data_IF_460585742511
#
_entry.id   IF_460585742511
#
_cell.length_a   1.000
_cell.length_b   1.000
_cell.length_c   1.000
_cell.angle_alpha   90.00
_cell.angle_beta   90.00
_cell.angle_gamma   90.00
#
_symmetry.space_group_name_H-M   'P 1'
#
loop_
_entity.id
_entity.type
_entity.pdbx_description
1 polymer ?
#
# COMPACT_ATOMS: atom_id res chain seq x y z
N UNK A 1 -5.80 -17.30 3.37
CA UNK A 1 -6.17 -16.42 2.60
C UNK A 1 -7.64 -16.70 2.03
N UNK A 2 -9.13 -16.38 1.86
CA UNK A 2 -9.52 -16.23 1.06
C UNK A 2 -9.84 -15.51 -0.44
N UNK A 3 -10.40 -16.16 -1.28
CA UNK A 3 -10.32 -15.41 -2.49
C UNK A 3 -11.21 -13.99 -2.21
N UNK A 4 -10.39 -12.95 -2.08
CA UNK A 4 -11.01 -11.46 -2.34
C UNK A 4 -11.88 -11.43 -3.70
N UNK A 5 -13.15 -10.97 -3.75
CA UNK A 5 -13.51 -10.48 -4.91
C UNK A 5 -13.08 -9.07 -5.46
N UNK A 6 -13.12 -8.16 -6.55
CA UNK A 6 -12.53 -7.11 -6.95
C UNK A 6 -13.04 -6.39 -6.51
N UNK A 7 -14.68 -6.24 -5.92
CA UNK A 7 -15.09 -5.40 -4.92
C UNK A 7 -14.22 -5.17 -3.67
N UNK A 8 -14.32 -6.10 -2.82
CA UNK A 8 -13.29 -6.21 -1.77
C UNK A 8 -11.86 -5.63 -1.57
N UNK A 9 -11.85 -5.44 -2.66
CA UNK A 9 -9.94 -4.96 -3.10
C UNK A 9 -9.70 -3.38 -3.26
N UNK A 10 -11.25 -3.32 -3.72
CA UNK A 10 -11.32 -1.75 -4.21
C UNK A 10 -11.79 -1.32 -2.95
N UNK A 11 -12.70 -2.03 -1.82
CA UNK A 11 -13.14 -1.72 -0.68
C UNK A 11 -11.79 -1.23 0.65
N UNK A 12 -11.04 -2.35 0.45
CA UNK A 12 -9.91 -2.29 1.21
C UNK A 12 -8.63 -1.16 1.04
N UNK A 13 -8.82 -0.72 -0.81
CA UNK A 13 -8.24 0.22 -0.91
C UNK A 13 -8.37 1.61 -0.41
N UNK A 14 -9.63 1.90 -0.27
CA UNK A 14 -10.18 2.91 0.24
C UNK A 14 -9.98 3.16 1.62
N UNK A 15 -10.37 1.99 2.25
CA UNK A 15 -9.53 1.95 3.96
C UNK A 15 -8.49 2.32 3.96
N UNK A 16 -7.14 1.74 3.53
CA UNK A 16 -5.93 2.20 3.19
C UNK A 16 -5.72 4.03 2.87
N UNK A 17 -6.31 3.93 1.93
CA UNK A 17 -6.19 5.58 1.53
C UNK A 17 -6.70 6.54 2.55
N UNK A 18 -7.78 6.12 3.68
CA UNK A 18 -8.01 7.07 4.39
C UNK A 18 -6.94 6.88 6.14
N UNK A 19 -6.86 5.38 5.96
CA UNK A 19 -5.95 5.48 7.10
C UNK A 19 -4.15 6.08 6.80
N UNK A 20 -3.89 6.01 5.84
CA UNK A 20 -2.77 6.83 4.93
C UNK A 20 -2.86 8.27 5.21
N UNK A 21 -3.63 8.72 5.10
CA UNK A 21 -4.72 10.38 4.83
C UNK A 21 -4.50 10.84 6.07
N UNK A 22 -5.10 9.81 7.11
CA UNK A 22 -4.44 10.03 8.56
C UNK A 22 -3.59 9.99 9.12
N UNK A 23 -2.81 9.12 8.76
CA UNK A 23 -1.70 8.89 9.59
C UNK A 23 -0.61 10.18 9.01
N UNK A 24 -0.71 10.62 8.22
CA UNK A 24 0.20 11.68 7.39
C UNK A 24 -0.10 12.65 8.24
N UNK A 25 -1.84 13.22 8.66
CA UNK A 25 -1.87 14.19 9.13
C UNK A 25 -1.40 14.65 10.87
N UNK A 26 -1.74 13.04 11.20
CA UNK A 26 -1.40 12.58 12.89
C UNK A 26 0.43 13.08 12.81
N UNK A 27 0.95 12.18 11.58
CA UNK A 27 2.31 12.76 11.24
C UNK A 27 2.58 14.34 10.80
N UNK A 28 1.81 15.02 10.68
CA UNK A 28 2.16 16.58 9.84
C UNK A 28 3.33 16.22 9.51
N UNK A 29 3.28 14.94 8.14
CA UNK A 29 4.47 14.88 7.28
C UNK A 29 4.28 15.90 5.79
N UNK A 30 5.57 16.04 5.82
CA UNK A 30 5.48 16.68 4.48
C UNK A 30 5.03 16.24 3.22
N UNK A 31 5.15 14.63 3.24
CA UNK A 31 4.17 14.11 2.28
C UNK A 31 2.78 14.06 2.02
N UNK A 32 2.16 13.16 0.94
CA UNK A 32 0.79 13.02 0.75
C UNK A 32 0.55 11.61 0.38
N UNK A 33 -0.57 11.48 0.37
CA UNK A 33 -1.26 9.66 -0.06
C UNK A 33 -0.57 9.94 -1.92
N UNK A 34 -0.65 11.00 -2.34
CA UNK A 34 -0.34 10.99 -3.99
C UNK A 34 1.25 10.69 -3.70
N UNK A 35 2.02 11.43 -2.93
CA UNK A 35 3.99 10.69 -3.31
C UNK A 35 3.89 9.36 -2.64
N UNK A 36 2.95 8.30 -1.74
CA UNK A 36 2.98 7.72 -1.28
C UNK A 36 2.47 6.26 -2.54
N UNK A 37 1.44 6.84 -3.01
CA UNK A 37 1.02 6.44 -4.50
C UNK A 37 1.97 6.30 -6.08
N UNK A 38 2.75 7.47 -6.04
CA UNK A 38 3.50 7.20 -6.71
C UNK A 38 5.17 6.69 -6.31
N UNK A 39 5.31 6.58 -5.43
CA UNK A 39 6.57 5.96 -4.77
C UNK A 39 6.08 4.31 -5.16
N UNK A 40 5.13 3.64 -4.61
CA UNK A 40 4.76 2.42 -4.92
C UNK A 40 4.40 2.07 -6.28
N UNK A 41 3.63 3.01 -7.22
CA UNK A 41 3.40 2.76 -8.80
C UNK A 41 4.78 3.02 -8.99
N UNK A 42 6.03 3.44 -9.11
CA UNK A 42 7.00 3.81 -9.70
C UNK A 42 7.60 3.14 -8.85
N UNK A 43 7.95 1.90 -8.30
CA UNK A 43 9.08 0.68 -7.79
C UNK A 43 9.46 0.14 -8.75
N UNK A 44 10.90 -0.32 -8.38
CA UNK A 44 12.18 -1.02 -9.36
C UNK A 44 12.36 -1.74 -8.18
N UNK A 45 12.60 -1.68 -7.05
CA UNK A 45 12.59 -3.33 -6.19
C UNK A 45 11.79 -3.01 -5.02
N UNK A 46 12.39 -4.04 -4.00
CA UNK A 46 12.08 -4.23 -2.67
C UNK A 46 12.30 -3.31 -1.24
N UNK A 47 13.07 -2.09 -1.81
CA UNK A 47 13.55 -1.39 -1.20
C UNK A 47 13.28 0.02 -1.49
N UNK A 48 12.58 -0.21 -2.28
CA UNK A 48 11.27 1.41 -2.32
C UNK A 48 10.61 1.34 -1.64
N UNK A 49 9.95 -0.18 -0.84
CA UNK A 49 8.78 -0.07 0.52
C UNK A 49 9.48 0.63 1.15
N UNK A 50 10.77 0.86 1.54
CA UNK A 50 11.54 0.92 2.88
C UNK A 50 11.32 3.03 2.85
N UNK A 51 11.58 2.80 1.56
CA UNK A 51 11.36 4.72 1.12
C UNK A 51 9.71 4.73 1.37
N UNK A 52 8.59 4.12 1.35
CA UNK A 52 7.25 4.47 1.60
C UNK A 52 7.08 4.49 3.39
N UNK A 53 7.94 3.54 4.48
CA UNK A 53 8.44 3.48 5.41
C UNK A 53 8.76 4.62 5.81
N UNK A 54 9.71 5.18 5.31
CA UNK A 54 10.36 6.44 5.69
C UNK A 54 9.52 8.10 5.41
N UNK A 55 8.57 7.57 4.78
CA UNK A 55 7.72 8.90 4.57
C UNK A 55 6.66 9.22 5.52
N UNK A 56 6.15 8.08 6.04
CA UNK A 56 5.58 7.91 7.54
C UNK A 56 5.87 8.17 9.02
N UNK A 57 7.22 6.97 9.23
CA UNK A 57 7.97 7.13 10.25
C UNK A 57 8.72 8.25 10.16
N UNK A 58 8.70 9.01 11.46
CA UNK A 58 10.11 10.06 11.95
C UNK A 58 10.84 10.22 12.96
N UNK A 59 10.83 8.65 13.27
CA UNK A 59 11.38 8.09 15.06
C UNK A 59 10.45 8.11 15.47
N UNK A 60 9.30 7.68 15.67
CA UNK A 60 8.63 7.45 16.58
C UNK A 60 8.79 5.96 17.81
N UNK A 61 7.90 5.93 18.13
CA UNK A 61 8.28 4.40 19.37
C UNK A 61 7.98 3.46 18.40
N UNK A 62 8.38 2.16 19.30
CA UNK A 62 8.20 0.60 18.62
C UNK A 62 7.00 0.40 17.80
N UNK A 63 5.79 0.77 18.79
CA UNK A 63 4.05 0.48 18.63
C UNK A 63 3.88 1.45 17.24
N UNK A 64 4.67 2.65 16.72
CA UNK A 64 4.23 3.52 16.10
C UNK A 64 4.98 2.72 14.83
N UNK A 65 6.11 2.39 14.81
CA UNK A 65 6.96 1.96 13.79
C UNK A 65 5.66 0.66 13.10
N UNK A 66 5.70 -0.75 13.99
CA UNK A 66 4.72 -1.32 14.03
C UNK A 66 3.43 -1.07 13.03
N UNK A 67 2.79 0.04 13.84
CA UNK A 67 1.52 0.18 12.63
C UNK A 67 1.74 0.77 11.22
N UNK A 68 3.21 1.38 11.37
CA UNK A 68 3.60 2.03 10.05
C UNK A 68 3.56 0.37 8.89
N UNK A 69 4.49 -0.25 9.73
CA UNK A 69 4.85 -1.59 8.55
C UNK A 69 3.63 -2.16 8.38
N UNK A 70 2.81 -2.73 8.95
CA UNK A 70 1.65 -2.77 8.81
C UNK A 70 0.57 -2.08 7.30
N UNK A 71 0.70 -1.15 7.74
CA UNK A 71 -0.59 -0.16 6.44
C UNK A 71 0.51 0.02 5.56
N UNK A 72 1.61 0.05 5.10
CA UNK A 72 2.70 0.27 4.55
C UNK A 72 2.91 -1.61 3.54
N UNK A 73 2.95 -2.15 3.84
CA UNK A 73 2.15 -3.65 3.68
C UNK A 73 1.40 -3.99 3.07
N UNK A 74 -0.08 -3.37 3.61
CA UNK A 74 -1.28 -3.26 2.77
C UNK A 74 -1.10 -2.64 2.17
N UNK A 75 -0.86 -0.89 1.74
CA UNK A 75 -0.46 -0.40 0.50
C UNK A 75 0.10 -0.90 -0.27
N UNK A 76 1.29 -2.09 0.02
CA UNK A 76 1.96 -2.39 -1.39
C UNK A 76 1.00 -3.57 -2.19
N UNK A 77 0.52 -4.10 -1.23
CA UNK A 77 -0.48 -5.56 -1.43
C UNK A 77 -2.01 -4.90 -2.69
N UNK A 78 -2.28 -3.55 -1.77
CA UNK A 78 -3.66 -3.39 -3.00
C UNK A 78 -3.64 -2.12 -3.79
N UNK A 79 -2.53 -1.53 -3.74
CA UNK A 79 -2.57 0.08 -4.53
C UNK A 79 -1.52 -0.56 -5.91
N UNK A 80 -1.97 -0.01 -7.29
CA UNK A 80 -1.44 -0.72 -8.43
C UNK A 80 0.09 -0.41 -8.70
N UNK A 81 0.63 -1.13 -9.48
CA UNK A 81 2.02 -1.20 -9.50
C UNK A 81 2.48 -1.21 -10.94
N UNK A 82 3.67 -0.53 -11.44
CA UNK A 82 4.02 -0.30 -12.54
C UNK A 82 4.75 -1.96 -13.10
N UNK A 83 5.56 -2.34 -12.73
CA UNK A 83 6.37 -3.79 -13.01
C UNK A 83 4.59 -4.86 -13.46
N UNK A 84 3.55 -4.66 -12.94
CA UNK A 84 2.58 -5.44 -12.63
C UNK A 84 1.21 -5.04 -13.85
N UNK A 85 1.95 -3.88 -14.98
CA UNK A 85 1.38 -3.31 -15.52
C UNK A 85 -0.27 -2.52 -15.07
N UNK A 86 0.00 -1.92 -13.82
CA UNK A 86 -1.11 -0.77 -13.42
C UNK A 86 -2.10 -1.20 -12.66
N UNK A 87 -1.72 -2.40 -12.32
CA UNK A 87 -2.76 -3.65 -11.14
C UNK A 87 -1.85 -4.11 -9.76
N UNK A 88 -2.75 -4.55 -8.70
CA UNK A 88 -2.10 -5.18 -7.46
C UNK A 88 -1.67 -5.64 -7.31
N UNK A 89 -0.82 -6.52 -6.48
CA UNK A 89 -0.54 -7.76 -5.95
C UNK A 89 -2.10 -8.64 -5.99
N UNK A 90 -2.78 -8.10 -5.09
CA UNK A 90 -3.98 -8.40 -4.64
C UNK A 90 -5.08 -9.13 -6.24
N UNK A 91 -5.31 -7.85 -6.91
CA UNK A 91 -5.60 -7.82 -8.26
C UNK A 91 -4.85 -9.27 -8.95
N UNK A 92 -3.40 -8.89 -8.95
CA UNK A 92 -2.76 -10.00 -9.98
C UNK A 92 -3.24 -11.70 -9.94
N UNK A 93 -3.27 -11.14 -7.75
CA UNK A 93 -3.79 -13.09 -7.43
C UNK A 93 -4.98 -13.39 -7.73
N UNK A 94 -6.36 -12.77 -7.69
CA UNK A 94 -7.22 -12.39 -8.75
C UNK A 94 -7.29 -13.13 -10.01
N UNK A 95 -6.67 -12.52 -10.57
CA UNK A 95 -6.02 -12.94 -12.25
C UNK A 95 -5.93 -14.18 -12.38
N UNK A 96 -4.80 -14.21 -11.70
CA UNK A 96 -4.09 -15.88 -11.92
C UNK A 96 -5.27 -17.03 -11.07
N UNK A 97 -6.31 -16.84 -10.38
CA UNK A 97 -7.23 -17.66 -9.97
C UNK A 97 -8.58 -17.59 -10.86
N UNK A 98 -8.96 -16.79 -11.40
CA UNK A 98 -9.80 -16.94 -12.81
C UNK A 98 -9.20 -17.68 -14.12
N UNK A 99 -7.69 -17.26 -14.27
CA UNK A 99 -7.50 -18.06 -15.37
C UNK A 99 -7.34 -19.74 -14.95
N UNK A 100 -7.21 -20.18 -13.76
CA UNK A 100 -7.13 -22.16 -13.80
C UNK A 100 -8.41 -22.42 -13.55
N UNK A 101 -9.51 -21.92 -14.02
CA UNK A 101 -11.14 -22.18 -13.84
C UNK A 101 -11.35 -22.81 -15.50
#
# INVERSE_FOLDING_TARGET
>A
MPTESRQQILERRKEIEQELVDMLKETESDFTLDHVREAIYNEEDNDDMMKVVAMLDRGGDASELENVLELVTEAWNYFPHKVLGGISPAEKLLEHKNENI
#
